data_IF_619688905636
#
_entry.id   IF_619688905636
#
_cell.length_a   1.000
_cell.length_b   1.000
_cell.length_c   1.000
_cell.angle_alpha   90.00
_cell.angle_beta   90.00
_cell.angle_gamma   90.00
#
_symmetry.space_group_name_H-M   'P 1'
#
loop_
_entity.id
_entity.type
_entity.pdbx_description
1 polymer ?
#
# COMPACT_ATOMS: atom_id res chain seq x y z
N UNK A 1 -11.08 0.87 -6.11
CA UNK A 1 -12.66 0.04 -5.48
C UNK A 1 -13.54 -0.03 -5.98
N UNK A 2 -14.15 -1.58 -6.69
CA UNK A 2 -15.78 -1.16 -7.03
C UNK A 2 -16.32 -0.71 -6.30
N UNK A 3 -17.52 -0.24 -6.66
CA UNK A 3 -18.69 -0.54 -5.72
C UNK A 3 -20.03 -1.04 -6.08
N UNK A 4 -21.11 -1.38 -4.99
CA UNK A 4 -22.18 -2.17 -5.53
C UNK A 4 -23.21 -1.42 -6.08
N UNK A 5 -23.26 0.32 -6.12
CA UNK A 5 -24.30 0.98 -6.61
C UNK A 5 -23.86 2.09 -7.29
N UNK A 6 -23.89 3.33 -8.38
CA UNK A 6 -23.57 4.49 -8.69
C UNK A 6 -23.25 5.20 -7.21
N UNK A 7 -21.81 6.30 -7.47
CA UNK A 7 -22.04 7.17 -6.89
C UNK A 7 -22.19 8.46 -7.01
N UNK A 8 -22.91 8.58 -6.01
CA UNK A 8 -23.76 10.22 -6.09
C UNK A 8 -22.96 11.28 -5.35
N UNK A 9 -22.07 11.79 -6.77
CA UNK A 9 -20.99 12.84 -6.77
C UNK A 9 -20.96 13.59 -5.62
N UNK A 10 -22.03 14.48 -5.61
CA UNK A 10 -22.13 15.73 -4.91
C UNK A 10 -22.07 15.43 -3.29
N UNK A 11 -22.93 14.17 -3.12
CA UNK A 11 -22.78 13.48 -1.45
C UNK A 11 -21.42 13.45 -0.75
N UNK A 12 -20.69 12.31 -2.07
CA UNK A 12 -19.25 12.47 -2.19
C UNK A 12 -18.14 13.23 -2.02
N UNK A 13 -18.68 14.45 -2.72
CA UNK A 13 -17.78 15.92 -2.65
C UNK A 13 -18.41 16.27 -1.13
N UNK A 14 -19.14 16.43 -0.93
CA UNK A 14 -19.67 17.30 0.60
C UNK A 14 -18.75 16.27 2.06
N UNK A 15 -18.93 14.77 1.53
CA UNK A 15 -18.07 13.84 2.40
C UNK A 15 -16.41 13.89 2.73
N UNK A 16 -16.05 14.73 1.41
CA UNK A 16 -14.42 14.56 1.49
C UNK A 16 -14.39 15.75 2.38
N UNK A 17 -15.59 17.20 1.85
CA UNK A 17 -15.04 18.02 2.61
C UNK A 17 -15.21 18.91 3.84
N UNK A 18 -16.05 17.66 4.08
CA UNK A 18 -16.59 17.37 5.90
C UNK A 18 -15.49 16.65 6.53
N UNK A 19 -15.27 15.47 6.65
CA UNK A 19 -14.69 14.52 6.58
C UNK A 19 -13.02 14.29 6.78
N UNK A 20 -12.69 14.35 5.06
CA UNK A 20 -11.44 14.34 4.54
C UNK A 20 -10.44 15.80 4.52
N UNK A 21 -10.63 16.35 4.33
CA UNK A 21 -10.46 17.97 4.88
C UNK A 21 -9.95 18.47 6.01
N UNK A 22 -11.57 18.36 7.13
CA UNK A 22 -11.41 18.35 7.81
C UNK A 22 -10.60 17.92 9.30
N UNK A 23 -10.64 16.77 8.93
CA UNK A 23 -9.42 15.76 9.63
C UNK A 23 -8.06 15.79 9.33
N UNK A 24 -8.17 15.96 8.54
CA UNK A 24 -6.55 15.07 7.39
C UNK A 24 -6.08 16.36 6.81
N UNK A 25 -4.95 17.41 7.43
CA UNK A 25 -4.57 18.42 7.25
C UNK A 25 -3.67 18.09 5.81
N UNK A 26 -3.09 16.85 5.61
CA UNK A 26 -1.70 16.50 4.45
C UNK A 26 -2.66 16.50 3.31
N UNK A 27 -4.16 16.25 3.17
CA UNK A 27 -4.72 17.13 2.25
C UNK A 27 -5.52 17.88 2.11
N UNK A 28 -4.92 19.01 2.57
CA UNK A 28 -4.98 20.66 2.05
C UNK A 28 -3.79 21.10 2.17
N UNK A 29 -2.64 20.00 1.80
CA UNK A 29 -0.88 20.93 1.61
C UNK A 29 -0.60 20.71 0.52
N UNK A 30 -0.08 21.74 -0.02
CA UNK A 30 0.88 21.86 -1.31
C UNK A 30 2.10 22.17 -1.26
N UNK A 31 3.45 21.51 -2.00
CA UNK A 31 5.03 21.37 -1.43
C UNK A 31 4.98 22.83 -2.71
N UNK A 32 5.31 23.76 -1.42
CA UNK A 32 6.18 24.89 -1.98
C UNK A 32 7.56 24.67 -1.79
N UNK A 33 8.34 25.48 -2.86
CA UNK A 33 9.82 25.41 -2.68
C UNK A 33 10.18 27.08 -2.38
N UNK A 34 11.18 27.30 -1.36
CA UNK A 34 11.41 28.64 -1.45
C UNK A 34 12.22 29.28 -2.04
N UNK A 35 11.86 30.44 -2.64
CA UNK A 35 12.99 31.09 -3.62
C UNK A 35 14.09 31.77 -3.32
N UNK A 36 15.14 31.11 -2.53
CA UNK A 36 16.27 30.73 -1.96
C UNK A 36 17.70 30.17 -2.70
N UNK A 37 18.39 30.47 -3.05
CA UNK A 37 19.52 29.60 -3.66
C UNK A 37 19.47 28.30 -3.28
N UNK A 38 19.18 27.97 -2.07
CA UNK A 38 18.57 26.31 -1.32
C UNK A 38 17.74 26.06 -1.18
N UNK A 39 16.82 26.47 -1.84
CA UNK A 39 15.61 26.14 -1.54
C UNK A 39 14.43 24.81 -1.14
N UNK A 40 14.57 24.88 0.22
CA UNK A 40 14.01 23.59 0.86
C UNK A 40 12.58 23.76 0.83
N UNK A 41 12.04 21.79 0.06
CA UNK A 41 10.30 21.83 0.10
C UNK A 41 9.75 22.42 1.61
N UNK A 42 8.94 22.95 1.17
CA UNK A 42 7.54 23.19 2.68
C UNK A 42 6.22 23.03 1.95
N UNK A 43 6.07 22.25 3.33
CA UNK A 43 4.32 21.66 2.90
C UNK A 43 3.78 23.35 3.45
N UNK A 44 2.67 23.64 2.50
CA UNK A 44 2.25 25.48 3.26
C UNK A 44 0.54 24.36 2.78
N UNK A 45 -0.60 24.42 3.66
CA UNK A 45 -2.02 24.78 3.68
C UNK A 45 -2.62 25.57 2.55
N UNK A 46 -3.14 24.94 1.95
CA UNK A 46 -3.65 25.60 0.62
C UNK A 46 -5.48 25.68 1.00
N UNK A 47 -6.45 26.67 0.47
CA UNK A 47 -7.61 26.14 0.34
C UNK A 47 -8.04 25.32 -0.76
N UNK A 48 -8.51 24.44 -0.99
CA UNK A 48 -8.71 23.09 -1.72
C UNK A 48 -10.41 22.99 -2.52
N UNK A 49 -9.85 23.49 -3.92
CA UNK A 49 -11.55 23.03 -4.17
C UNK A 49 -11.85 21.49 -4.64
N UNK A 50 -12.80 21.04 -4.22
CA UNK A 50 -12.76 19.36 -4.41
C UNK A 50 -13.23 18.94 -5.73
N UNK A 51 -13.78 20.07 -6.84
CA UNK A 51 -14.57 19.69 -8.16
C UNK A 51 -12.87 19.70 -8.93
N UNK A 52 -12.03 20.04 -8.60
CA UNK A 52 -11.18 20.08 -9.25
C UNK A 52 -9.91 18.62 -8.95
N UNK A 53 -10.47 18.11 -8.23
CA UNK A 53 -9.75 16.84 -8.05
C UNK A 53 -10.98 15.60 -8.02
N UNK A 54 -11.77 16.00 -8.84
CA UNK A 54 -13.07 14.94 -9.32
C UNK A 54 -13.10 14.94 -10.58
N UNK A 55 -12.97 13.59 -11.15
CA UNK A 55 -12.75 13.39 -12.40
C UNK A 55 -13.20 12.20 -12.83
N UNK A 56 -14.02 12.71 -13.72
CA UNK A 56 -14.72 11.40 -14.88
C UNK A 56 -14.82 11.39 -16.26
N UNK A 57 -13.77 10.23 -16.14
CA UNK A 57 -13.08 10.38 -17.75
C UNK A 57 -13.84 9.75 -18.71
N UNK A 58 -13.81 10.57 -20.06
CA UNK A 58 -14.37 10.30 -20.73
C UNK A 58 -13.56 8.95 -21.46
N UNK A 59 -14.27 7.32 -21.17
CA UNK A 59 -13.29 6.65 -21.99
C UNK A 59 -14.58 6.18 -23.75
N UNK A 60 -13.94 5.68 -24.14
CA UNK A 60 -14.76 5.10 -25.53
C UNK A 60 -15.61 3.51 -24.79
N UNK A 61 -16.71 4.13 -25.06
CA UNK A 61 -17.55 2.83 -25.06
C UNK A 61 -17.26 1.81 -25.64
N UNK A 62 -17.44 1.74 -26.90
CA UNK A 62 -17.06 0.54 -27.78
C UNK A 62 -16.35 -0.86 -27.11
N UNK A 63 -14.95 -0.21 -26.71
CA UNK A 63 -14.17 -0.54 -26.01
C UNK A 63 -14.51 -1.12 -24.53
N UNK A 64 -15.30 0.23 -23.81
CA UNK A 64 -15.85 -0.53 -22.49
C UNK A 64 -16.66 -2.05 -22.69
N UNK A 65 -17.76 -1.64 -23.55
CA UNK A 65 -19.22 -2.48 -23.56
C UNK A 65 -18.10 -4.11 -24.38
N UNK A 66 -16.96 -4.23 -24.82
CA UNK A 66 -16.42 -5.36 -25.21
C UNK A 66 -15.96 -5.96 -24.08
N UNK A 67 -14.88 -5.28 -23.21
CA UNK A 67 -14.19 -5.45 -22.33
C UNK A 67 -14.31 -4.46 -20.66
N UNK A 68 -14.95 -4.74 -19.64
CA UNK A 68 -15.49 -3.43 -18.91
C UNK A 68 -14.06 -3.54 -17.68
N UNK A 69 -13.69 -4.70 -17.83
CA UNK A 69 -12.86 -5.01 -16.83
C UNK A 69 -11.02 -4.49 -17.24
N UNK A 70 -10.93 -5.14 -18.35
CA UNK A 70 -9.63 -4.47 -19.24
C UNK A 70 -10.06 -2.74 -19.75
N UNK A 71 -11.12 -2.07 -19.57
CA UNK A 71 -10.88 -0.62 -19.93
C UNK A 71 -10.67 -0.15 -18.39
N UNK A 72 -11.00 -1.02 -17.21
CA UNK A 72 -10.50 -0.09 -16.32
C UNK A 72 -8.85 -0.31 -16.00
N UNK A 73 -8.58 -1.72 -15.93
CA UNK A 73 -7.01 -1.69 -16.44
C UNK A 73 -6.13 -1.05 -16.88
N UNK A 74 -6.69 -0.98 -18.42
CA UNK A 74 -6.26 0.24 -19.28
C UNK A 74 -6.07 1.17 -18.53
N UNK A 75 -7.02 2.37 -17.99
CA UNK A 75 -7.20 3.09 -17.78
C UNK A 75 -6.67 3.78 -16.21
N UNK A 76 -6.67 2.46 -15.44
CA UNK A 76 -5.62 3.01 -14.35
C UNK A 76 -3.87 2.72 -14.75
N UNK A 77 -3.73 2.01 -15.53
CA UNK A 77 -1.93 2.08 -16.09
C UNK A 77 -2.02 2.89 -16.82
N UNK A 78 -2.54 3.73 -17.93
CA UNK A 78 -2.91 5.20 -18.58
C UNK A 78 -2.21 6.40 -16.84
N UNK A 79 -3.11 6.25 -16.00
CA UNK A 79 -2.52 7.37 -14.65
C UNK A 79 -0.82 7.07 -14.52
N UNK A 80 -0.35 6.08 -14.43
CA UNK A 80 1.09 5.98 -14.11
C UNK A 80 1.75 6.58 -15.13
N UNK A 81 1.56 7.21 -16.22
CA UNK A 81 2.44 7.76 -16.75
C UNK A 81 1.73 9.24 -17.01
N UNK A 82 0.84 9.67 -16.58
CA UNK A 82 0.54 11.19 -16.76
C UNK A 82 1.28 11.80 -15.33
N UNK A 83 1.63 13.05 -15.10
CA UNK A 83 2.25 13.91 -14.05
C UNK A 83 0.89 14.58 -13.28
N UNK A 84 1.01 14.95 -12.12
CA UNK A 84 -0.15 15.24 -11.50
C UNK A 84 0.27 16.25 -11.41
N UNK A 85 -0.69 17.45 -11.24
CA UNK A 85 -0.52 19.21 -10.75
C UNK A 85 -0.09 19.50 -9.63
N UNK A 86 1.08 19.72 -9.46
CA UNK A 86 2.01 20.08 -7.94
C UNK A 86 1.69 21.41 -7.53
N UNK A 87 0.71 22.01 -8.51
CA UNK A 87 -0.02 23.50 -7.80
C UNK A 87 -1.44 22.74 -7.17
N UNK A 88 -1.72 22.34 -6.54
CA UNK A 88 -3.06 21.38 -5.90
C UNK A 88 -2.26 20.15 -5.32
N UNK A 89 -2.91 19.96 -4.06
CA UNK A 89 -2.46 18.65 -3.35
C UNK A 89 -2.68 18.15 -4.07
N UNK A 90 -1.73 16.98 -4.20
CA UNK A 90 -1.58 15.94 -4.74
C UNK A 90 -2.21 14.49 -4.93
N UNK A 91 -3.57 14.90 -5.00
CA UNK A 91 -4.56 13.28 -4.84
C UNK A 91 -5.87 13.56 -5.93
N UNK A 92 -6.10 12.92 -6.55
CA UNK A 92 -7.21 12.70 -7.60
C UNK A 92 -8.15 11.50 -7.15
N UNK A 93 -9.53 11.78 -7.29
CA UNK A 93 -10.37 10.50 -7.59
C UNK A 93 -10.92 10.47 -8.49
N UNK A 94 -10.43 9.41 -9.63
CA UNK A 94 -11.50 8.80 -10.73
C UNK A 94 -12.62 8.05 -10.49
N UNK A 95 -13.71 8.66 -11.00
CA UNK A 95 -14.97 8.14 -10.97
C UNK A 95 -15.45 7.21 -12.71
N UNK A 96 -15.49 5.74 -12.36
CA UNK A 96 -15.57 5.34 -13.85
C UNK A 96 -16.92 4.62 -13.38
N UNK A 97 -18.38 5.30 -14.10
CA UNK A 97 -19.64 5.09 -14.07
C UNK A 97 -20.17 4.00 -15.26
N UNK A 98 -19.59 2.94 -15.26
CA UNK A 98 -19.94 1.78 -16.08
C UNK A 98 -19.72 0.41 -14.61
N UNK A 99 -20.53 -0.35 -15.37
CA UNK A 99 -20.78 -1.60 -14.78
C UNK A 99 -19.39 -2.67 -15.04
N UNK A 100 -19.25 -2.91 -14.25
CA UNK A 100 -17.98 -4.42 -14.51
C UNK A 100 -18.54 -5.89 -13.99
N UNK A 101 -18.29 -6.60 -13.85
CA UNK A 101 -18.58 -8.02 -13.35
C UNK A 101 -18.78 -8.23 -11.72
N UNK A 102 -17.67 -7.60 -11.43
CA UNK A 102 -17.71 -7.27 -9.69
C UNK A 102 -18.42 -6.17 -9.07
N UNK A 103 -18.38 -5.21 -9.94
CA UNK A 103 -18.91 -3.60 -9.50
C UNK A 103 -19.64 -3.11 -10.39
N UNK A 104 -20.94 -2.14 -9.96
CA UNK A 104 -21.86 -1.32 -10.01
C UNK A 104 -21.30 0.37 -10.93
N UNK A 105 -20.00 0.42 -9.97
CA UNK A 105 -19.17 1.71 -10.86
C UNK A 105 -17.97 1.25 -10.08
N UNK A 106 -16.69 1.87 -10.37
CA UNK A 106 -15.26 1.88 -9.95
C UNK A 106 -14.76 3.18 -9.50
N UNK A 107 -14.27 3.12 -8.53
CA UNK A 107 -13.62 4.29 -7.81
C UNK A 107 -11.86 4.26 -7.58
N UNK A 108 -11.25 5.20 -8.47
CA UNK A 108 -10.10 4.90 -8.37
C UNK A 108 -9.89 6.48 -7.51
N UNK A 109 -8.39 6.42 -6.32
CA UNK A 109 -8.38 6.77 -6.01
C UNK A 109 -6.38 6.86 -6.71
N UNK A 110 -5.88 8.01 -7.02
CA UNK A 110 -4.41 8.72 -7.09
C UNK A 110 -3.98 8.98 -6.44
N UNK A 111 -2.81 9.36 -5.55
CA UNK A 111 -2.08 10.11 -4.72
C UNK A 111 -0.57 10.04 -4.78
N UNK A 112 -0.18 10.88 -4.63
CA UNK A 112 1.54 10.82 -4.66
C UNK A 112 2.10 10.16 -2.93
N UNK A 113 2.82 9.52 -3.26
CA UNK A 113 3.29 8.66 -1.80
C UNK A 113 4.17 10.30 -0.97
N UNK A 114 4.36 10.95 -1.22
CA UNK A 114 4.64 12.01 0.15
C UNK A 114 3.34 12.52 0.96
N UNK A 115 2.22 12.17 0.69
CA UNK A 115 1.13 12.21 1.37
C UNK A 115 0.70 11.30 2.72
N UNK A 116 1.18 10.41 2.33
CA UNK A 116 1.22 9.07 3.23
C UNK A 116 1.79 7.49 2.87
N UNK A 117 1.98 6.48 3.84
CA UNK A 117 2.27 5.59 3.43
C UNK A 117 1.49 4.81 3.90
N UNK A 118 1.55 3.71 2.96
CA UNK A 118 -0.04 2.59 2.92
C UNK A 118 -0.12 2.32 3.93
N UNK A 119 0.27 2.31 5.33
CA UNK A 119 -0.34 2.30 6.40
C UNK A 119 -1.11 3.22 6.78
N UNK A 120 -0.99 4.54 6.77
CA UNK A 120 -1.39 5.61 6.46
C UNK A 120 -2.55 5.95 5.81
N UNK A 121 -2.50 5.49 4.54
CA UNK A 121 -3.62 5.52 3.57
C UNK A 121 -4.67 4.99 3.43
N UNK A 122 -4.20 3.27 4.26
CA UNK A 122 -5.04 2.36 4.91
C UNK A 122 -6.25 2.88 5.48
N UNK A 123 -5.68 3.70 6.88
CA UNK A 123 -5.89 3.08 8.51
C UNK A 123 -7.13 5.03 8.13
N UNK A 124 -6.77 5.65 6.56
CA UNK A 124 -7.43 6.76 6.19
C UNK A 124 -8.63 6.38 5.71
N UNK A 125 -9.06 5.16 4.69
CA UNK A 125 -9.64 4.77 4.15
C UNK A 125 -10.62 3.87 4.75
N UNK A 126 -9.86 2.84 5.94
CA UNK A 126 -10.30 2.77 7.01
C UNK A 126 -11.41 3.89 7.61
N UNK A 127 -11.42 4.91 8.63
CA UNK A 127 -11.73 6.13 9.07
C UNK A 127 -12.75 6.87 8.42
N UNK A 128 -12.88 6.57 6.98
CA UNK A 128 -13.74 7.50 6.03
C UNK A 128 -14.90 6.03 5.67
N UNK A 129 -14.79 5.18 6.38
CA UNK A 129 -16.22 3.67 6.18
C UNK A 129 -16.53 4.15 7.40
N UNK A 130 -18.28 3.39 7.19
CA UNK A 130 -18.71 3.25 8.42
C UNK A 130 -19.27 2.36 8.37
N UNK A 131 -19.60 1.36 9.61
CA UNK A 131 -20.38 0.54 9.88
C UNK A 131 -21.72 0.29 8.87
N UNK A 132 -21.84 -1.36 8.16
CA UNK A 132 -23.07 -1.28 7.14
C UNK A 132 -24.15 -1.31 8.38
N UNK A 133 -23.87 -2.27 9.67
CA UNK A 133 -24.73 -2.57 10.31
C UNK A 133 -25.22 -1.10 11.01
N UNK A 134 -24.20 -0.27 11.56
CA UNK A 134 -24.65 1.49 12.09
C UNK A 134 -23.86 2.23 11.63
N UNK A 135 -24.48 3.13 11.00
CA UNK A 135 -23.79 4.13 10.08
C UNK A 135 -23.13 5.11 11.41
N UNK A 136 -23.50 5.22 12.28
CA UNK A 136 -22.81 5.79 13.28
C UNK A 136 -21.71 5.29 14.00
N UNK A 137 -21.14 4.44 14.11
CA UNK A 137 -20.46 3.39 14.58
C UNK A 137 -19.25 3.67 13.55
N UNK A 138 -18.14 4.25 14.24
CA UNK A 138 -16.72 4.18 13.25
C UNK A 138 -16.49 2.59 13.22
N UNK A 139 -15.50 2.66 12.05
CA UNK A 139 -14.72 1.52 12.31
C UNK A 139 -13.73 1.27 13.26
N UNK A 140 -13.97 0.51 14.19
CA UNK A 140 -12.40 0.38 15.46
C UNK A 140 -11.29 -0.43 14.52
N UNK A 141 -10.67 0.21 14.53
CA UNK A 141 -9.45 -0.88 14.45
C UNK A 141 -8.65 -1.96 14.88
N UNK A 142 -8.90 -3.05 14.87
CA UNK A 142 -8.41 -4.48 15.88
C UNK A 142 -7.20 -3.88 16.30
N UNK A 143 -7.10 -3.99 17.92
CA UNK A 143 -6.44 -3.87 19.17
C UNK A 143 -4.96 -4.35 17.79
N UNK A 144 -4.17 -3.41 18.12
CA UNK A 144 -2.67 -4.64 17.10
C UNK A 144 -2.47 -5.69 18.26
N UNK A 145 -2.04 -6.93 17.49
CA UNK A 145 -1.65 -7.83 18.40
C UNK A 145 -0.56 -7.95 18.76
N UNK A 146 -1.07 -8.63 19.86
CA UNK A 146 0.04 -8.72 21.44
C UNK A 146 1.09 -9.22 20.35
N UNK A 147 1.92 -8.62 20.16
CA UNK A 147 3.48 -9.52 19.94
C UNK A 147 4.22 -10.10 20.81
N UNK A 148 3.53 -11.49 20.07
CA UNK A 148 4.31 -12.53 21.36
C UNK A 148 5.44 -13.31 20.43
N UNK A 149 6.84 -13.74 21.19
CA UNK A 149 8.11 -14.36 20.81
C UNK A 149 9.22 -13.76 21.61
N UNK A 150 10.54 -14.54 21.48
CA UNK A 150 11.15 -14.32 22.63
C UNK A 150 11.92 -12.36 21.77
N UNK A 151 11.58 -11.80 20.55
CA UNK A 151 12.45 -10.79 20.54
C UNK A 151 11.83 -9.29 21.22
N UNK A 152 9.99 -9.55 21.74
CA UNK A 152 9.29 -9.06 22.00
C UNK A 152 9.35 -9.26 23.36
N UNK A 153 9.70 -10.57 24.49
CA UNK A 153 9.86 -10.76 25.71
C UNK A 153 10.72 -9.59 26.28
N UNK A 154 10.18 -9.07 27.38
CA UNK A 154 10.46 -8.17 27.74
C UNK A 154 11.67 -8.37 28.59
N UNK A 155 12.61 -7.37 28.38
CA UNK A 155 14.12 -7.67 28.52
C UNK A 155 14.56 -8.33 30.01
N UNK A 156 14.98 -9.23 31.00
CA UNK A 156 14.62 -9.70 31.85
C UNK A 156 15.39 -8.67 32.75
N UNK A 157 14.90 -8.28 34.05
CA UNK A 157 15.17 -7.33 34.42
C UNK A 157 16.35 -8.03 35.45
N UNK A 158 16.98 -6.88 36.05
CA UNK A 158 18.22 -6.74 36.60
C UNK A 158 18.30 -7.88 37.49
N UNK A 159 18.66 -9.39 37.95
CA UNK A 159 18.70 -10.04 39.08
C UNK A 159 19.57 -9.17 39.93
N UNK A 160 19.03 -9.28 41.21
CA UNK A 160 20.02 -8.69 42.38
C UNK A 160 21.49 -9.26 42.47
N UNK A 161 22.26 -8.03 42.62
CA UNK A 161 23.82 -8.47 42.10
C UNK A 161 24.29 -9.76 43.48
N UNK A 162 24.65 -9.89 42.63
CA UNK A 162 25.63 -11.20 43.12
C UNK A 162 25.01 -12.35 43.43
N UNK A 163 24.10 -12.68 42.42
CA UNK A 163 23.09 -14.32 42.56
C UNK A 163 24.29 -14.62 41.02
N UNK A 164 23.72 -16.17 40.93
CA UNK A 164 24.15 -16.89 39.66
C UNK A 164 23.52 -16.65 38.07
N UNK A 165 22.54 -15.77 38.51
CA UNK A 165 22.00 -15.44 37.48
C UNK A 165 22.15 -14.18 36.83
N UNK A 166 23.16 -13.39 37.46
CA UNK A 166 24.17 -11.55 36.94
C UNK A 166 24.83 -12.68 35.90
N UNK A 167 25.21 -13.41 35.94
CA UNK A 167 25.87 -13.90 35.20
C UNK A 167 25.79 -14.20 33.82
N UNK A 168 24.70 -15.03 33.96
CA UNK A 168 23.26 -15.51 32.69
C UNK A 168 22.76 -14.79 32.08
N UNK A 169 22.21 -13.25 33.19
CA UNK A 169 21.83 -12.21 32.78
C UNK A 169 23.42 -11.37 31.57
N UNK A 170 23.97 -11.34 32.28
CA UNK A 170 25.03 -10.71 31.62
C UNK A 170 25.63 -11.30 29.78
N UNK A 171 25.42 -12.43 30.18
CA UNK A 171 25.74 -13.19 29.18
C UNK A 171 24.84 -13.71 27.89
N UNK A 172 23.65 -13.32 28.15
CA UNK A 172 22.60 -13.17 27.38
C UNK A 172 23.00 -11.80 25.90
N UNK A 173 23.52 -11.01 26.75
CA UNK A 173 23.77 -9.46 25.78
C UNK A 173 25.21 -10.02 25.04
N UNK A 174 25.90 -10.82 25.49
CA UNK A 174 27.01 -11.06 24.49
C UNK A 174 26.57 -12.02 23.32
N UNK A 175 25.74 -13.24 24.06
CA UNK A 175 25.42 -14.02 22.83
C UNK A 175 24.55 -12.82 21.93
N UNK A 176 23.49 -11.81 22.52
CA UNK A 176 22.92 -11.14 21.50
C UNK A 176 23.70 -10.02 20.91
N UNK A 177 24.68 -10.05 20.95
CA UNK A 177 25.84 -8.88 20.57
C UNK A 177 26.60 -9.75 19.36
N UNK A 178 27.03 -10.57 19.53
CA UNK A 178 27.72 -11.76 18.57
C UNK A 178 26.52 -12.38 17.45
N UNK A 179 25.34 -12.76 17.81
CA UNK A 179 24.00 -13.35 16.57
C UNK A 179 24.33 -11.59 16.07
N UNK A 180 23.80 -10.11 16.66
CA UNK A 180 23.87 -8.82 15.98
C UNK A 180 25.09 -9.10 14.80
N UNK A 181 25.86 -9.50 15.39
CA UNK A 181 27.52 -9.07 14.85
C UNK A 181 27.76 -9.95 13.20
N UNK A 182 27.20 -11.34 13.87
CA UNK A 182 26.91 -12.23 12.62
C UNK A 182 25.99 -12.15 11.68
N UNK A 183 24.88 -11.20 12.37
CA UNK A 183 23.94 -10.95 11.12
C UNK A 183 24.33 -9.78 10.14
N UNK A 184 24.68 -9.10 10.97
CA UNK A 184 25.30 -7.64 9.89
C UNK A 184 26.12 -8.13 9.18
N UNK A 185 26.94 -9.09 9.56
CA UNK A 185 28.28 -9.85 8.84
C UNK A 185 27.70 -10.62 7.74
N UNK A 186 26.62 -10.86 8.14
CA UNK A 186 25.74 -12.08 6.80
C UNK A 186 24.95 -11.02 5.72
N UNK A 187 24.44 -10.08 5.96
CA UNK A 187 23.39 -9.07 5.26
C UNK A 187 24.97 -8.72 4.68
N UNK A 188 26.30 -7.52 5.31
CA UNK A 188 27.07 -6.84 4.67
C UNK A 188 27.44 -8.00 3.31
N UNK A 189 28.15 -9.39 3.87
CA UNK A 189 28.58 -10.08 2.57
C UNK A 189 27.49 -10.70 1.17
N UNK A 190 26.06 -10.78 1.96
CA UNK A 190 25.01 -10.87 1.01
C UNK A 190 24.71 -9.97 0.04
N UNK A 191 24.68 -8.36 0.78
CA UNK A 191 24.76 -7.01 0.04
C UNK A 191 26.44 -6.83 -1.24
N UNK A 192 26.94 -7.07 -0.91
CA UNK A 192 28.42 -7.20 -1.73
C UNK A 192 28.49 -8.05 -2.25
N UNK A 193 28.43 -9.47 -2.25
CA UNK A 193 28.49 -10.34 -2.63
C UNK A 193 27.68 -11.10 -4.03
N UNK A 194 26.56 -11.41 -2.95
CA UNK A 194 25.06 -12.00 -4.14
C UNK A 194 24.50 -10.60 -4.77
N UNK A 195 24.92 -10.73 -5.92
CA UNK A 195 24.66 -10.23 -7.11
C UNK A 195 22.85 -10.93 -7.38
N UNK A 196 22.34 -10.45 -7.24
CA UNK A 196 20.83 -11.00 -7.62
C UNK A 196 21.43 -11.16 -9.39
N UNK A 197 20.64 -12.37 -9.73
CA UNK A 197 20.26 -13.17 -11.24
C UNK A 197 20.05 -11.70 -12.32
N UNK A 198 20.37 -11.47 -13.24
CA UNK A 198 19.51 -10.71 -14.29
C UNK A 198 18.38 -11.64 -14.62
N UNK A 199 17.26 -11.18 -13.56
CA UNK A 199 15.90 -11.66 -14.07
C UNK A 199 14.82 -10.79 -14.95
N UNK A 200 14.14 -11.32 -15.49
CA UNK A 200 13.11 -9.78 -16.02
C UNK A 200 12.56 -9.04 -14.80
N UNK A 201 12.79 -9.50 -13.79
CA UNK A 201 12.40 -8.46 -12.66
C UNK A 201 13.59 -7.84 -11.93
N UNK A 202 14.60 -7.94 -12.63
CA UNK A 202 15.56 -7.12 -12.13
C UNK A 202 15.79 -5.94 -13.00
N UNK A 203 15.63 -4.44 -12.30
CA UNK A 203 15.49 -3.17 -12.62
C UNK A 203 16.73 -2.99 -13.31
N UNK A 204 16.30 -2.44 -14.78
CA UNK A 204 17.47 -2.16 -15.70
C UNK A 204 18.20 -0.97 -14.91
N UNK A 205 19.64 -1.31 -14.82
CA UNK A 205 20.51 -0.31 -14.31
C UNK A 205 20.65 1.44 -15.20
N UNK A 206 19.95 1.62 -16.12
CA UNK A 206 19.64 2.74 -16.82
C UNK A 206 19.20 3.27 -16.08
N UNK A 207 19.80 4.64 -15.53
CA UNK A 207 20.16 6.20 -15.20
C UNK A 207 18.53 6.57 -14.59
N UNK A 208 17.47 6.15 -15.73
CA UNK A 208 16.38 7.09 -15.54
C UNK A 208 15.32 5.95 -14.84
N UNK A 209 14.54 6.54 -13.97
CA UNK A 209 12.72 6.23 -13.66
C UNK A 209 12.55 6.08 -15.08
N UNK A 210 12.76 4.89 -15.64
CA UNK A 210 12.03 4.70 -17.13
C UNK A 210 10.62 4.51 -16.81
N UNK A 211 10.10 5.57 -17.32
CA UNK A 211 8.53 5.83 -17.19
C UNK A 211 7.58 4.74 -17.98
N UNK A 212 7.62 3.71 -17.84
CA UNK A 212 7.27 1.99 -17.92
C UNK A 212 5.41 2.41 -17.87
N UNK A 213 5.03 2.22 -18.51
CA UNK A 213 3.03 1.96 -18.01
C UNK A 213 3.09 0.62 -17.01
N UNK A 214 2.54 1.34 -15.49
CA UNK A 214 2.67 0.27 -14.84
C UNK A 214 1.35 -0.21 -15.03
N UNK A 215 0.93 -1.84 -15.53
CA UNK A 215 -0.11 -2.52 -15.41
C UNK A 215 -0.36 -2.94 -14.02
N UNK A 216 -2.14 -2.22 -13.78
CA UNK A 216 -2.31 -2.88 -12.29
C UNK A 216 -3.48 -3.89 -12.81
N UNK A 217 -3.52 -5.03 -12.27
CA UNK A 217 -4.12 -6.34 -12.94
C UNK A 217 -4.62 -6.59 -11.31
N UNK A 218 -6.16 -6.74 -11.30
CA UNK A 218 -6.74 -7.35 -10.07
C UNK A 218 -7.60 -8.31 -10.48
N UNK A 219 -7.43 -9.22 -8.93
CA UNK A 219 -8.12 -10.64 -9.01
C UNK A 219 -8.50 -11.09 -7.47
N UNK A 220 -9.65 -10.96 -7.63
CA UNK A 220 -10.96 -11.42 -6.14
C UNK A 220 -10.83 -12.66 -5.85
N UNK A 221 -9.89 -13.01 -4.88
CA UNK A 221 -10.40 -14.43 -4.39
C UNK A 221 -11.64 -14.63 -3.37
N UNK A 222 -12.09 -15.90 -3.06
CA UNK A 222 -12.89 -15.58 -2.64
C UNK A 222 -11.87 -15.82 -0.77
N UNK A 223 -12.47 -15.20 0.31
CA UNK A 223 -11.95 -15.26 1.10
C UNK A 223 -12.42 -16.83 2.27
N UNK A 224 -13.35 -17.29 1.87
CA UNK A 224 -13.64 -18.89 1.99
C UNK A 224 -12.54 -19.95 1.92
N UNK A 225 -12.10 -19.81 0.61
CA UNK A 225 -11.36 -20.70 0.26
C UNK A 225 -9.91 -20.53 0.77
N UNK A 226 -9.76 -19.25 0.65
CA UNK A 226 -8.35 -18.82 1.37
C UNK A 226 -8.29 -19.52 2.56
N UNK A 227 -9.33 -19.53 3.46
CA UNK A 227 -9.41 -20.11 5.08
C UNK A 227 -9.72 -21.71 4.80
N UNK A 228 -10.25 -22.22 3.66
CA UNK A 228 -10.41 -23.25 3.75
C UNK A 228 -8.81 -24.30 3.58
N UNK A 229 -8.05 -23.32 2.76
CA UNK A 229 -6.72 -24.00 2.30
C UNK A 229 -5.88 -23.72 3.33
N UNK A 230 -6.11 -22.75 4.18
CA UNK A 230 -4.93 -22.72 5.76
C UNK A 230 -5.68 -23.38 6.69
N UNK A 231 -7.23 -23.96 6.80
CA UNK A 231 -6.92 -25.35 7.55
C UNK A 231 -6.39 -26.11 7.03
N UNK A 232 -6.73 -26.80 5.72
CA UNK A 232 -6.42 -28.10 5.56
C UNK A 232 -4.42 -28.13 5.81
N UNK A 233 -3.95 -26.70 5.11
CA UNK A 233 -2.54 -27.19 5.32
C UNK A 233 -1.98 -26.70 6.24
N UNK A 234 -2.32 -26.20 7.85
CA UNK A 234 -2.38 -25.86 9.03
C UNK A 234 -1.07 -24.81 9.29
N UNK A 235 -1.78 -23.63 7.88
CA UNK A 235 -0.97 -22.43 7.87
C UNK A 235 -1.53 -21.24 8.47
N UNK A 236 -0.59 -20.01 8.00
CA UNK A 236 -1.85 -18.52 8.41
C UNK A 236 -2.28 -18.69 6.88
N UNK A 237 -3.11 -16.72 7.04
CA UNK A 237 -3.54 -16.41 5.66
C UNK A 237 -2.66 -16.23 5.06
N UNK A 238 -1.50 -15.27 5.87
CA UNK A 238 -0.21 -14.72 4.68
C UNK A 238 0.70 -15.70 4.18
N UNK A 239 0.87 -17.23 4.40
CA UNK A 239 1.76 -17.99 3.68
C UNK A 239 0.72 -18.43 2.75
N UNK A 240 -0.60 -18.79 3.14
CA UNK A 240 -1.16 -19.02 1.45
C UNK A 240 -1.28 -18.29 0.59
N UNK A 241 -1.61 -16.66 0.97
CA UNK A 241 -1.16 -15.77 -0.22
C UNK A 241 -0.10 -15.69 -0.75
N UNK A 242 0.84 -15.74 0.05
CA UNK A 242 2.31 -15.75 -0.63
C UNK A 242 3.08 -16.95 -0.83
N UNK A 243 2.10 -18.56 -0.93
CA UNK A 243 2.56 -19.21 -1.52
C UNK A 243 1.85 -19.02 -2.92
N UNK A 244 0.65 -18.34 -3.31
CA UNK A 244 0.03 -18.05 -4.53
C UNK A 244 0.63 -17.33 -5.12
N UNK A 245 0.96 -16.63 -4.40
CA UNK A 245 1.72 -15.38 -5.61
C UNK A 245 3.01 -15.91 -5.53
N UNK A 246 4.33 -16.41 -4.81
CA UNK A 246 5.24 -17.27 -5.87
C UNK A 246 4.83 -18.26 -6.61
N UNK A 247 4.22 -19.05 -6.39
CA UNK A 247 3.24 -19.80 -7.54
C UNK A 247 3.16 -19.09 -9.18
N UNK A 248 2.60 -17.78 -9.05
CA UNK A 248 2.02 -17.22 -10.19
C UNK A 248 3.21 -17.06 -10.53
N UNK A 249 4.05 -15.97 -10.05
CA UNK A 249 5.54 -15.59 -10.36
C UNK A 249 6.21 -16.10 -11.13
N UNK A 250 6.53 -17.30 -10.52
CA UNK A 250 7.31 -18.84 -10.95
C UNK A 250 6.96 -19.08 -12.17
N UNK A 251 5.44 -19.41 -12.30
CA UNK A 251 5.03 -20.13 -13.46
C UNK A 251 5.12 -18.65 -14.99
N UNK A 252 4.79 -17.62 -14.53
CA UNK A 252 5.08 -15.89 -15.40
C UNK A 252 6.88 -16.13 -16.05
N UNK A 253 7.68 -16.68 -14.83
CA UNK A 253 8.76 -16.31 -15.32
C UNK A 253 9.28 -17.39 -15.78
N UNK A 254 8.74 -18.96 -15.96
CA UNK A 254 9.31 -19.93 -16.53
C UNK A 254 8.20 -19.57 -17.85
N UNK A 255 7.77 -19.43 -18.06
CA UNK A 255 6.60 -19.28 -19.45
C UNK A 255 7.25 -18.22 -20.37
N UNK A 256 8.18 -17.13 -19.66
CA UNK A 256 8.48 -16.56 -20.56
C UNK A 256 9.97 -16.44 -20.59
N UNK A 257 10.51 -17.26 -19.94
CA UNK A 257 12.35 -17.20 -20.31
C UNK A 257 12.68 -18.57 -20.44
N UNK A 258 11.20 -19.25 -21.30
CA UNK A 258 11.77 -20.39 -22.46
C UNK A 258 11.43 -19.97 -23.79
N UNK A 259 11.03 -18.70 -23.84
CA UNK A 259 10.71 -18.16 -25.31
C UNK A 259 12.28 -17.36 -25.65
#
# INVERSE_FOLDING_TARGET
MGLSMPVNLPVFCAGIETELLTRFPRFRSIQVMDGSKDGKPRWVQTVVNVDDHIIVPRLDLAAVDSDPEKAVEDYVASLSLLPMDRRRPLWEFHFLDFRTSEAASTTVLRLHHSIGDGMSIMTLLMASSRSTADPARLPAMPPPPKRTGAIYQRCPQPPRLWSSDYLAWLWSYVVLAWHTLVDIVLLAATVLFLRDPGTMFTLVPDGGQSRRRKRLVHQSLRLDDVKLIKTVLNCTMNDVLVGVTSAALSRYYFRKSCK
#
